data_IF_479551949584
#
_entry.id   IF_479551949584
#
_cell.length_a   1.000
_cell.length_b   1.000
_cell.length_c   1.000
_cell.angle_alpha   90.00
_cell.angle_beta   90.00
_cell.angle_gamma   90.00
#
_symmetry.space_group_name_H-M   'P 1'
#
loop_
_entity.id
_entity.type
_entity.pdbx_description
1 polymer ?
#
# COMPACT_ATOMS: atom_id res chain seq x y z
N UNK A 1 -15.52 22.58 0.44
CA UNK A 1 -16.59 22.11 -0.21
C UNK A 1 -15.65 20.73 -0.60
N UNK A 2 -15.92 19.59 -1.28
CA UNK A 2 -15.67 18.32 -1.62
C UNK A 2 -15.35 18.62 -3.05
N UNK A 3 -14.30 19.26 -4.15
CA UNK A 3 -14.65 19.65 -5.09
C UNK A 3 -14.60 18.54 -5.87
N UNK A 4 -14.43 17.41 -5.79
CA UNK A 4 -14.44 15.94 -6.59
C UNK A 4 -15.43 14.77 -5.69
N UNK A 5 -16.60 14.99 -6.37
CA UNK A 5 -17.41 13.67 -5.98
C UNK A 5 -16.99 12.07 -6.21
N UNK A 6 -17.47 11.63 -5.25
CA UNK A 6 -16.78 9.63 -5.66
C UNK A 6 -17.25 9.44 -7.44
N UNK A 7 -15.86 8.69 -7.44
CA UNK A 7 -15.29 8.49 -8.62
C UNK A 7 -16.14 7.29 -8.99
N UNK A 8 -16.60 6.42 -8.12
CA UNK A 8 -17.65 5.29 -8.96
C UNK A 8 -18.90 5.56 -7.74
N UNK A 9 -20.02 5.27 -8.09
CA UNK A 9 -21.12 5.13 -7.84
C UNK A 9 -21.27 4.10 -6.25
N UNK A 10 -21.31 4.13 -5.26
CA UNK A 10 -21.31 3.23 -4.11
C UNK A 10 -22.43 2.14 -4.51
N UNK A 11 -23.24 2.50 -5.01
CA UNK A 11 -24.13 1.31 -5.48
C UNK A 11 -24.06 0.51 -6.36
N UNK A 12 -22.85 0.21 -7.11
CA UNK A 12 -22.29 -0.22 -8.23
C UNK A 12 -21.26 -1.18 -7.78
N UNK A 13 -20.89 -1.61 -6.05
CA UNK A 13 -20.11 -2.29 -4.86
C UNK A 13 -20.98 -2.91 -4.79
N UNK A 14 -22.19 -2.77 -4.76
CA UNK A 14 -23.40 -3.79 -3.64
C UNK A 14 -23.89 -4.69 -4.93
N UNK A 15 -23.57 -4.72 -6.16
CA UNK A 15 -23.94 -5.93 -7.03
C UNK A 15 -23.12 -6.82 -7.20
N UNK A 16 -22.17 -6.61 -6.74
CA UNK A 16 -21.02 -7.80 -6.84
C UNK A 16 -21.24 -8.89 -6.13
N UNK A 17 -21.72 -8.26 -4.91
CA UNK A 17 -22.58 -9.36 -3.72
C UNK A 17 -23.30 -10.41 -4.35
N UNK A 18 -24.11 -9.76 -5.37
CA UNK A 18 -25.57 -10.43 -6.36
C UNK A 18 -24.88 -11.88 -7.26
N UNK A 19 -23.71 -11.16 -7.68
CA UNK A 19 -22.96 -12.12 -8.90
C UNK A 19 -22.28 -13.31 -8.34
N UNK A 20 -21.98 -12.87 -6.94
CA UNK A 20 -21.30 -14.13 -6.22
C UNK A 20 -22.19 -15.30 -6.46
N UNK A 21 -23.65 -15.00 -5.85
CA UNK A 21 -24.38 -16.11 -5.90
C UNK A 21 -25.37 -16.66 -6.86
N UNK A 22 -25.08 -15.69 -8.64
CA UNK A 22 -25.60 -16.20 -9.44
C UNK A 22 -24.70 -17.28 -10.76
N UNK A 23 -23.08 -16.72 -10.07
CA UNK A 23 -22.23 -17.92 -10.73
C UNK A 23 -22.42 -19.17 -9.99
N UNK A 24 -23.46 -19.52 -8.64
CA UNK A 24 -23.18 -20.52 -7.78
C UNK A 24 -24.42 -21.21 -8.75
N UNK A 25 -25.24 -20.54 -9.37
CA UNK A 25 -26.90 -21.18 -10.21
C UNK A 25 -26.68 -21.36 -11.51
N UNK A 26 -25.40 -21.55 -12.29
CA UNK A 26 -24.92 -21.49 -13.30
C UNK A 26 -24.34 -22.48 -13.92
N UNK A 27 -24.32 -23.43 -13.38
CA UNK A 27 -23.44 -24.73 -13.31
C UNK A 27 -24.28 -25.74 -14.54
N UNK A 28 -25.88 -25.65 -14.71
CA UNK A 28 -26.80 -26.52 -15.31
C UNK A 28 -27.22 -25.50 -16.70
N UNK A 29 -26.81 -26.04 -17.89
CA UNK A 29 -27.24 -26.00 -19.10
C UNK A 29 -27.33 -24.95 -19.73
N UNK A 30 -27.46 -25.35 -21.60
CA UNK A 30 -26.32 -24.06 -22.31
C UNK A 30 -27.29 -23.67 -23.55
N UNK A 31 -26.31 -22.87 -24.15
CA UNK A 31 -26.69 -22.17 -25.56
C UNK A 31 -27.69 -21.40 -26.04
N UNK A 32 -27.43 -20.23 -26.22
CA UNK A 32 -28.38 -19.29 -27.31
C UNK A 32 -27.64 -18.02 -27.31
N UNK A 33 -27.26 -17.64 -28.49
CA UNK A 33 -26.74 -16.10 -28.48
C UNK A 33 -27.72 -15.39 -28.87
N UNK A 34 -26.76 -13.79 -28.52
CA UNK A 34 -26.44 -12.67 -28.61
C UNK A 34 -25.75 -11.58 -29.58
N UNK A 35 -25.39 -10.85 -29.83
CA UNK A 35 -24.29 -10.16 -29.67
C UNK A 35 -24.73 -8.71 -30.08
N UNK A 36 -25.09 -8.39 -29.13
CA UNK A 36 -25.10 -6.37 -29.91
C UNK A 36 -23.80 -5.46 -29.73
N UNK A 37 -23.60 -4.98 -31.15
CA UNK A 37 -22.55 -4.15 -31.12
C UNK A 37 -22.91 -2.76 -30.48
N UNK A 38 -22.26 -2.10 -30.11
CA UNK A 38 -22.81 -0.85 -29.51
C UNK A 38 -20.98 -0.41 -29.47
N UNK A 39 -20.23 0.35 -30.55
CA UNK A 39 -19.25 1.13 -30.07
C UNK A 39 -19.27 2.14 -31.36
N UNK A 40 -18.83 3.23 -30.54
CA UNK A 40 -18.66 4.33 -31.52
C UNK A 40 -19.80 5.35 -31.76
N UNK A 41 -20.52 5.87 -32.27
CA UNK A 41 -21.27 7.01 -32.45
C UNK A 41 -21.56 8.24 -31.52
N UNK A 42 -20.72 7.82 -29.98
CA UNK A 42 -20.65 9.33 -29.53
C UNK A 42 -19.52 10.04 -29.68
N UNK A 43 -18.20 9.95 -29.94
CA UNK A 43 -16.96 9.98 -29.92
C UNK A 43 -16.70 11.55 -30.86
N UNK A 44 -17.43 11.43 -32.22
CA UNK A 44 -16.55 12.13 -33.31
C UNK A 44 -17.95 13.66 -33.46
N UNK A 45 -19.03 13.81 -32.53
CA UNK A 45 -19.86 14.66 -33.22
C UNK A 45 -19.46 16.01 -32.08
N UNK A 46 -18.83 15.99 -30.99
CA UNK A 46 -18.52 17.02 -29.67
C UNK A 46 -17.19 17.82 -30.31
N UNK A 47 -16.17 16.86 -31.12
CA UNK A 47 -15.12 18.16 -30.93
C UNK A 47 -15.10 18.58 -32.63
N UNK A 48 -15.76 20.11 -31.66
CA UNK A 48 -15.74 21.32 -32.31
C UNK A 48 -15.52 22.40 -31.88
N UNK A 49 -15.57 22.51 -30.98
CA UNK A 49 -15.42 24.18 -30.14
C UNK A 49 -13.87 23.98 -29.32
N UNK A 50 -13.07 25.05 -29.93
CA UNK A 50 -11.98 25.39 -29.11
C UNK A 50 -11.93 25.64 -27.93
N UNK A 51 -13.08 25.88 -27.36
CA UNK A 51 -12.79 26.24 -25.95
C UNK A 51 -12.95 24.90 -24.89
N UNK A 52 -13.96 23.76 -25.58
CA UNK A 52 -14.05 22.53 -25.06
C UNK A 52 -12.89 22.12 -24.82
N UNK A 53 -12.27 22.03 -26.40
CA UNK A 53 -10.78 21.65 -26.92
C UNK A 53 -9.85 22.07 -25.25
N UNK A 54 -9.54 22.95 -25.46
CA UNK A 54 -9.09 23.55 -23.79
C UNK A 54 -8.91 22.76 -22.78
N UNK A 55 -10.26 22.56 -22.23
CA UNK A 55 -10.74 22.57 -20.99
C UNK A 55 -10.63 21.07 -20.81
N UNK A 56 -10.91 20.59 -22.27
CA UNK A 56 -10.36 18.69 -22.14
C UNK A 56 -8.72 18.42 -21.89
N UNK A 57 -7.77 19.63 -21.86
CA UNK A 57 -6.69 19.35 -21.90
C UNK A 57 -6.05 19.39 -20.33
N UNK A 58 -6.59 20.14 -19.53
CA UNK A 58 -7.00 20.63 -18.67
C UNK A 58 -7.60 19.68 -17.42
N UNK A 59 -8.04 18.04 -17.98
CA UNK A 59 -8.59 17.14 -17.03
C UNK A 59 -8.37 15.45 -17.90
N UNK A 60 -7.24 14.89 -18.02
CA UNK A 60 -6.87 13.94 -18.14
C UNK A 60 -7.67 12.94 -17.16
N UNK A 61 -8.08 13.17 -15.74
CA UNK A 61 -8.65 13.43 -14.53
C UNK A 61 -9.69 12.14 -14.48
N UNK A 62 -10.48 12.69 -15.63
CA UNK A 62 -11.83 11.38 -15.32
C UNK A 62 -11.79 10.30 -16.47
N UNK A 63 -10.59 10.38 -17.32
CA UNK A 63 -10.61 8.98 -18.43
C UNK A 63 -11.20 7.64 -17.58
N UNK A 64 -12.31 7.43 -18.44
CA UNK A 64 -13.77 6.42 -18.23
C UNK A 64 -12.59 5.06 -18.27
N UNK A 65 -11.62 4.69 -19.38
CA UNK A 65 -10.65 3.73 -19.46
C UNK A 65 -9.68 3.75 -18.14
N UNK A 66 -9.37 4.47 -17.25
CA UNK A 66 -8.65 4.34 -16.09
C UNK A 66 -9.47 4.38 -14.94
N UNK A 67 -10.75 4.47 -14.60
CA UNK A 67 -11.67 4.35 -13.69
C UNK A 67 -12.22 2.94 -13.79
N UNK A 68 -12.22 2.42 -15.13
CA UNK A 68 -12.84 1.00 -15.25
C UNK A 68 -11.96 -0.12 -14.68
N UNK A 69 -10.45 0.57 -15.44
CA UNK A 69 -9.06 -0.40 -14.99
C UNK A 69 -9.21 -0.33 -13.57
N UNK A 70 -9.62 0.94 -12.64
CA UNK A 70 -9.20 0.98 -11.45
C UNK A 70 -10.43 -0.10 -10.43
N UNK A 71 -11.57 0.53 -10.86
CA UNK A 71 -12.87 -0.68 -10.52
C UNK A 71 -12.72 -2.07 -10.59
N UNK A 72 -12.36 -2.47 -11.57
CA UNK A 72 -11.91 -4.03 -11.77
C UNK A 72 -10.76 -4.29 -10.64
N UNK A 73 -9.36 -3.31 -10.73
CA UNK A 73 -8.19 -3.54 -9.64
C UNK A 73 -8.76 -3.87 -8.21
N UNK A 74 -9.37 -2.74 -7.75
CA UNK A 74 -10.08 -2.42 -6.34
C UNK A 74 -10.91 -3.92 -6.23
N UNK A 75 -11.69 -4.54 -7.24
CA UNK A 75 -12.55 -5.42 -7.32
C UNK A 75 -12.25 -6.48 -7.21
N UNK A 76 -10.81 -6.93 -7.53
CA UNK A 76 -9.71 -7.89 -7.96
C UNK A 76 -9.31 -7.89 -6.58
N UNK A 77 -8.73 -6.86 -5.92
CA UNK A 77 -7.89 -6.75 -4.57
C UNK A 77 -8.90 -7.37 -3.29
N UNK A 78 -10.02 -6.66 -3.34
CA UNK A 78 -11.15 -7.10 -2.35
C UNK A 78 -11.67 -8.34 -2.35
N UNK A 79 -11.72 -8.99 -3.78
CA UNK A 79 -12.47 -10.26 -3.96
C UNK A 79 -11.11 -11.56 -3.38
N UNK A 80 -9.85 -10.70 -3.23
CA UNK A 80 -8.61 -11.88 -3.04
C UNK A 80 -8.43 -12.14 -1.67
N UNK A 81 -9.02 -11.09 -0.64
CA UNK A 81 -9.00 -10.72 0.82
C UNK A 81 -9.23 -11.93 1.36
N UNK A 82 -8.46 -13.22 2.25
CA UNK A 82 -8.72 -14.00 3.03
C UNK A 82 -9.78 -14.01 3.33
N UNK A 83 -11.16 -14.53 3.48
CA UNK A 83 -12.71 -14.18 4.29
C UNK A 83 -11.93 -14.78 5.85
N UNK A 84 -11.07 -15.46 6.02
CA UNK A 84 -11.09 -15.91 7.46
C UNK A 84 -9.66 -15.58 7.91
N UNK A 85 -8.60 -15.32 7.65
CA UNK A 85 -7.40 -14.92 8.25
C UNK A 85 -7.57 -13.28 7.88
N UNK A 86 -8.43 -12.69 7.00
CA UNK A 86 -8.34 -11.40 6.50
C UNK A 86 -7.02 -10.52 5.77
N UNK A 87 -6.00 -11.85 5.46
CA UNK A 87 -4.54 -11.15 5.21
C UNK A 87 -4.97 -11.13 3.22
N UNK A 88 -3.62 -11.26 2.69
CA UNK A 88 -3.61 -11.52 1.28
C UNK A 88 -2.28 -12.40 1.39
N UNK A 89 -2.50 -13.55 0.10
CA UNK A 89 -1.39 -14.23 -0.62
C UNK A 89 -1.58 -14.18 -1.83
N UNK A 90 -0.26 -14.56 -2.46
CA UNK A 90 0.16 -14.66 -3.89
C UNK A 90 -0.93 -15.51 -4.84
N UNK A 91 -2.07 -16.25 -3.73
CA UNK A 91 -2.89 -17.11 -4.48
C UNK A 91 -4.33 -17.13 -3.49
N UNK A 92 -5.90 -17.05 -4.10
CA UNK A 92 -6.85 -17.48 -3.15
C UNK A 92 -6.61 -18.10 -2.36
N UNK A 93 -7.15 -17.91 -1.29
CA UNK A 93 -7.86 -19.14 -0.38
C UNK A 93 -6.27 -19.69 0.67
N UNK A 94 -5.30 -19.12 0.45
CA UNK A 94 -3.91 -19.25 0.96
C UNK A 94 -4.22 -17.97 2.54
N UNK A 95 -3.18 -18.80 3.58
CA UNK A 95 -3.43 -17.96 4.63
C UNK A 95 -2.32 -16.30 4.49
N UNK A 96 -2.68 -15.51 4.68
CA UNK A 96 -2.34 -14.10 4.34
C UNK A 96 -0.81 -14.24 5.06
N UNK A 97 0.28 -13.28 4.41
CA UNK A 97 1.41 -12.88 4.96
C UNK A 97 1.10 -11.23 5.01
N UNK A 98 2.75 -10.45 6.21
CA UNK A 98 2.97 -9.50 6.42
C UNK A 98 3.41 -8.42 4.65
N UNK A 99 3.86 -8.89 4.26
CA UNK A 99 3.96 -8.75 2.71
C UNK A 99 3.13 -8.09 1.78
N UNK A 100 2.63 -9.54 1.59
CA UNK A 100 1.67 -9.12 0.50
C UNK A 100 -0.01 -7.72 0.99
N UNK A 101 -0.06 -8.72 3.02
CA UNK A 101 -0.69 -7.31 3.20
C UNK A 101 -0.38 -5.88 3.37
N UNK A 102 0.98 -5.53 3.51
CA UNK A 102 0.87 -4.25 3.22
C UNK A 102 0.62 -4.05 2.10
N UNK A 103 1.40 -4.64 1.13
CA UNK A 103 1.09 -3.94 -0.45
C UNK A 103 -0.70 -3.79 -0.68
N UNK A 104 -1.49 -4.55 -0.54
CA UNK A 104 -3.07 -4.51 -0.70
C UNK A 104 -3.49 -3.49 -0.12
N UNK A 105 -3.40 -3.25 1.48
CA UNK A 105 -3.53 -2.21 1.96
C UNK A 105 -2.83 -0.59 1.70
N UNK A 106 -2.01 -0.54 0.80
CA UNK A 106 -1.55 0.50 0.41
C UNK A 106 -2.29 0.68 -1.36
N UNK A 107 -3.04 -0.44 -1.81
CA UNK A 107 -3.41 -0.13 -3.09
C UNK A 107 -4.77 0.41 -2.70
N UNK A 108 -5.82 -0.37 -1.64
CA UNK A 108 -6.98 -0.24 -1.27
C UNK A 108 -6.67 1.48 -0.58
N UNK A 109 -6.07 1.98 0.15
CA UNK A 109 -5.76 3.19 0.76
C UNK A 109 -5.81 4.36 -0.75
N UNK A 110 -4.92 4.14 -1.23
CA UNK A 110 -4.35 5.03 -2.79
C UNK A 110 -6.23 4.81 -3.38
N UNK A 111 -6.73 3.94 -3.29
CA UNK A 111 -8.15 3.67 -4.10
C UNK A 111 -9.10 4.66 -3.12
N UNK A 112 -9.17 4.90 -1.95
CA UNK A 112 -10.21 5.50 -1.18
C UNK A 112 -9.40 6.78 -0.97
N UNK A 113 -8.28 7.31 -1.40
CA UNK A 113 -8.15 8.70 -1.47
C UNK A 113 -7.91 9.25 -2.79
N UNK A 114 -8.19 8.00 -3.62
CA UNK A 114 -8.85 8.30 -5.32
C UNK A 114 -10.60 8.28 -5.26
N UNK A 115 -11.11 8.33 -3.77
CA UNK A 115 -12.49 8.44 -3.56
C UNK A 115 -13.23 7.53 -3.81
N UNK A 116 -12.76 6.13 -3.90
CA UNK A 116 -13.15 4.64 -4.01
C UNK A 116 -13.32 4.40 -2.65
N UNK A 117 -15.19 4.03 -2.48
CA UNK A 117 -15.62 3.40 -1.17
C UNK A 117 -14.90 1.97 -0.86
N UNK A 118 -14.00 2.20 -0.06
CA UNK A 118 -13.99 0.50 0.16
C UNK A 118 -14.42 0.18 1.54
N UNK A 119 -15.32 -1.39 1.26
CA UNK A 119 -16.19 -1.78 2.49
C UNK A 119 -15.91 -2.26 3.47
N UNK A 120 -16.46 -1.45 4.67
CA UNK A 120 -15.64 -1.62 6.09
C UNK A 120 -15.74 -2.64 6.56
N UNK A 121 -16.08 -4.11 5.89
CA UNK A 121 -15.99 -5.80 6.53
C UNK A 121 -14.47 -5.88 5.80
N UNK A 122 -13.80 -5.09 4.61
CA UNK A 122 -12.33 -5.54 4.03
C UNK A 122 -11.49 -4.63 5.51
N UNK A 123 -11.84 -3.77 5.79
CA UNK A 123 -11.13 -2.94 6.60
C UNK A 123 -10.73 -3.84 8.25
N UNK A 124 -12.40 -4.43 8.50
CA UNK A 124 -12.75 -5.64 9.57
C UNK A 124 -11.92 -6.28 9.55
N UNK A 125 -11.72 -6.55 8.03
CA UNK A 125 -10.61 -8.01 8.46
C UNK A 125 -9.21 -7.85 8.24
N UNK A 126 -8.67 -6.02 7.75
CA UNK A 126 -7.70 -5.97 7.98
C UNK A 126 -7.14 -5.92 9.12
N UNK A 127 -7.76 -5.08 10.18
CA UNK A 127 -7.84 -5.12 11.38
C UNK A 127 -7.39 -6.38 12.33
N UNK A 128 -8.68 -7.57 11.53
CA UNK A 128 -8.25 -8.75 12.71
C UNK A 128 -7.08 -9.40 12.36
N UNK A 129 -6.47 -9.60 10.92
CA UNK A 129 -5.42 -9.97 10.50
C UNK A 129 -3.97 -9.18 11.01
N UNK A 130 -3.56 -8.37 11.31
CA UNK A 130 -2.87 -7.21 12.21
C UNK A 130 -2.88 -7.96 13.69
N UNK A 131 -3.98 -7.98 14.12
CA UNK A 131 -3.91 -8.21 15.41
C UNK A 131 -3.74 -9.98 15.62
N UNK A 132 -3.98 -10.80 14.77
CA UNK A 132 -3.63 -12.33 15.05
C UNK A 132 -2.04 -12.64 14.54
N UNK A 133 -1.86 -11.34 13.81
CA UNK A 133 -0.51 -12.15 13.18
C UNK A 133 0.26 -10.91 14.00
N UNK A 134 0.05 -10.64 15.18
CA UNK A 134 0.60 -9.80 16.02
C UNK A 134 1.90 -10.31 16.68
N UNK A 135 3.18 -10.66 17.39
CA UNK A 135 3.94 -11.05 18.23
C UNK A 135 4.98 -9.83 19.48
N UNK A 136 5.64 -10.23 19.78
CA UNK A 136 5.91 -9.19 21.23
C UNK A 136 5.37 -9.28 22.33
N UNK A 137 5.88 -8.96 23.31
CA UNK A 137 5.62 -8.93 24.45
C UNK A 137 4.79 -7.75 24.34
N UNK A 138 4.77 -6.34 23.92
CA UNK A 138 3.33 -5.36 23.55
C UNK A 138 2.73 -6.01 22.53
N UNK A 139 2.83 -6.82 21.57
CA UNK A 139 2.33 -7.13 20.14
C UNK A 139 2.75 -6.16 18.98
N UNK A 140 3.56 -5.70 19.12
CA UNK A 140 4.15 -4.58 18.36
C UNK A 140 4.99 -5.15 17.38
N UNK A 141 5.61 -6.38 17.13
CA UNK A 141 6.37 -7.09 15.90
C UNK A 141 6.26 -8.14 15.45
N UNK A 142 6.38 -7.96 14.12
CA UNK A 142 5.84 -9.20 13.11
C UNK A 142 7.07 -9.75 12.51
N UNK A 143 6.13 -10.99 12.12
CA UNK A 143 6.98 -12.32 11.32
C UNK A 143 6.12 -12.45 10.18
N UNK A 144 7.06 -12.96 8.72
CA UNK A 144 6.44 -13.34 7.73
C UNK A 144 5.36 -13.69 7.54
N UNK A 145 5.14 -15.11 8.16
CA UNK A 145 4.03 -15.76 8.40
C UNK A 145 3.53 -16.03 10.04
N UNK A 146 2.38 -16.07 10.11
CA UNK A 146 1.44 -16.40 11.10
C UNK A 146 1.83 -17.93 11.49
N UNK A 147 1.59 -19.14 10.68
CA UNK A 147 1.90 -20.33 10.17
C UNK A 147 3.37 -21.15 9.46
N UNK A 148 3.51 -21.83 9.64
CA UNK A 148 4.76 -22.40 8.89
C UNK A 148 4.27 -23.90 9.30
N UNK A 149 4.40 -24.11 8.09
CA UNK A 149 4.09 -26.08 7.54
C UNK A 149 4.93 -26.58 8.30
N UNK A 150 4.63 -27.75 8.60
CA UNK A 150 5.61 -28.20 9.33
C UNK A 150 6.35 -28.24 10.92
N UNK A 151 5.65 -26.73 10.80
CA UNK A 151 5.83 -26.61 12.87
C UNK A 151 4.38 -26.53 13.31
N UNK A 152 4.20 -27.17 14.95
CA UNK A 152 3.36 -27.33 15.05
C UNK A 152 2.56 -25.51 15.41
N UNK A 153 1.91 -25.26 14.65
CA UNK A 153 1.53 -23.70 14.20
C UNK A 153 1.89 -22.64 15.17
N UNK A 154 3.84 -22.65 14.96
CA UNK A 154 4.84 -22.16 14.98
C UNK A 154 4.48 -20.88 13.79
N UNK A 155 4.55 -19.29 14.34
CA UNK A 155 4.78 -18.20 13.19
C UNK A 155 6.03 -18.07 13.29
N UNK A 156 6.58 -17.38 12.02
CA UNK A 156 8.19 -17.01 11.52
C UNK A 156 8.47 -15.75 12.81
N UNK A 157 9.61 -15.75 13.65
CA UNK A 157 10.11 -14.86 14.30
C UNK A 157 10.20 -13.41 13.80
N UNK A 158 9.47 -12.37 14.73
CA UNK A 158 9.61 -11.19 14.25
C UNK A 158 10.84 -10.42 13.21
N UNK A 159 10.68 -10.16 12.30
CA UNK A 159 11.98 -9.16 11.43
C UNK A 159 11.67 -7.70 11.39
N UNK A 160 12.83 -7.40 10.89
CA UNK A 160 12.64 -5.55 10.93
C UNK A 160 11.65 -5.06 10.23
N UNK A 161 12.11 -6.07 8.57
CA UNK A 161 10.93 -5.72 7.83
C UNK A 161 9.70 -5.90 7.82
N UNK A 162 9.39 -6.73 8.49
CA UNK A 162 8.11 -6.94 8.56
C UNK A 162 7.02 -6.34 9.73
N UNK A 163 8.40 -5.90 10.84
CA UNK A 163 7.64 -5.36 11.89
C UNK A 163 7.45 -3.47 11.45
N UNK A 164 8.18 -3.38 10.42
CA UNK A 164 7.94 -1.54 9.73
C UNK A 164 6.64 -1.48 8.98
N UNK A 165 6.65 -2.68 7.90
CA UNK A 165 5.56 -2.88 7.05
C UNK A 165 4.31 -2.94 7.77
N UNK A 166 4.21 -3.62 9.21
CA UNK A 166 3.00 -3.81 10.05
C UNK A 166 2.90 -2.44 10.58
N UNK A 167 3.75 -1.87 11.40
CA UNK A 167 4.10 -0.75 11.91
C UNK A 167 3.14 0.45 10.91
N UNK A 168 3.69 0.75 9.63
CA UNK A 168 2.94 1.50 8.82
C UNK A 168 1.16 1.08 8.65
N UNK A 169 1.19 -0.18 8.30
CA UNK A 169 -0.59 -0.32 7.89
C UNK A 169 -1.41 -0.40 9.35
N UNK A 170 -0.84 -0.27 10.52
CA UNK A 170 -1.56 -0.13 11.37
C UNK A 170 -1.46 1.22 11.69
N UNK A 171 -0.74 2.13 11.49
CA UNK A 171 -0.86 3.39 11.27
C UNK A 171 -1.75 3.92 10.31
N UNK A 172 -1.86 3.68 9.33
CA UNK A 172 -2.64 3.84 8.16
C UNK A 172 -4.24 3.48 8.52
N UNK A 173 -4.78 2.70 9.63
CA UNK A 173 -5.78 1.77 9.93
C UNK A 173 -6.13 2.66 11.55
N UNK A 174 -5.15 3.86 11.88
CA UNK A 174 -6.03 4.69 12.74
C UNK A 174 -4.89 4.17 13.71
N UNK A 175 -4.19 3.46 14.04
CA UNK A 175 -3.51 3.23 15.57
C UNK A 175 -3.12 3.81 15.85
N UNK A 176 -2.97 4.24 17.61
CA UNK A 176 -2.51 5.09 18.49
C UNK A 176 -0.67 5.37 18.44
N UNK A 177 -0.53 6.47 17.76
CA UNK A 177 0.63 7.03 17.61
C UNK A 177 2.20 6.42 19.29
N UNK A 178 1.37 6.54 19.81
CA UNK A 178 1.69 6.09 21.61
C UNK A 178 1.18 5.31 22.13
N UNK A 179 0.84 4.15 21.36
CA UNK A 179 0.43 2.52 21.99
C UNK A 179 1.70 2.00 22.60
N UNK A 180 2.05 0.95 23.78
CA UNK A 180 2.58 -0.12 23.99
C UNK A 180 3.14 -0.52 22.90
N UNK A 181 2.87 -1.39 22.27
CA UNK A 181 2.42 -2.17 20.62
C UNK A 181 3.53 -1.31 19.53
N UNK A 182 3.15 0.16 19.58
CA UNK A 182 4.09 1.31 18.98
C UNK A 182 5.10 1.32 19.28
N UNK A 183 5.59 1.87 20.84
CA UNK A 183 6.64 1.72 20.68
C UNK A 183 7.70 0.48 21.06
N UNK A 184 6.91 -0.58 21.07
CA UNK A 184 7.94 -1.49 21.02
C UNK A 184 8.20 -2.04 19.10
N UNK A 185 7.08 -1.56 18.31
CA UNK A 185 7.64 -1.87 17.15
C UNK A 185 8.70 -0.68 16.77
N UNK A 186 8.63 0.57 17.43
CA UNK A 186 9.58 1.60 16.88
C UNK A 186 10.91 1.04 17.35
N UNK A 187 11.08 0.80 19.15
CA UNK A 187 12.59 0.46 19.39
C UNK A 187 12.62 -0.91 18.88
N UNK A 188 12.53 -1.86 18.56
CA UNK A 188 12.78 -2.48 17.38
C UNK A 188 13.38 -2.57 16.08
N UNK A 189 12.83 -1.51 15.35
CA UNK A 189 12.80 -0.96 13.89
C UNK A 189 14.77 -0.42 14.49
N UNK A 190 14.20 0.51 15.83
CA UNK A 190 15.64 1.67 16.16
C UNK A 190 16.70 0.68 16.19
N UNK A 191 16.42 -0.39 16.78
CA UNK A 191 17.82 -1.45 16.94
C UNK A 191 18.13 -1.75 15.87
N UNK A 192 17.50 -1.91 14.67
CA UNK A 192 17.88 -2.58 13.48
C UNK A 192 18.29 -1.41 12.08
N UNK A 193 18.90 -0.05 12.34
CA UNK A 193 18.93 0.67 11.57
C UNK A 193 20.21 0.45 9.91
N UNK A 194 19.30 1.17 9.51
CA UNK A 194 19.55 0.91 8.02
C UNK A 194 21.69 0.82 7.82
N UNK A 195 22.00 -0.06 7.19
CA UNK A 195 23.84 -0.06 7.10
C UNK A 195 23.98 -0.81 5.52
N UNK A 196 25.04 -1.01 5.02
CA UNK A 196 25.84 -1.53 4.34
C UNK A 196 25.73 -2.89 4.39
N UNK A 197 26.28 -3.40 5.51
CA UNK A 197 26.48 -4.94 5.55
C UNK A 197 25.20 -5.63 5.78
N UNK A 198 23.92 -4.68 5.70
CA UNK A 198 22.48 -5.77 5.90
C UNK A 198 21.67 -4.78 4.78
N UNK A 199 21.87 -4.60 3.72
CA UNK A 199 21.50 -3.85 2.43
C UNK A 199 19.96 -4.84 2.37
N UNK A 200 19.01 -4.07 2.48
CA UNK A 200 17.51 -4.38 2.25
C UNK A 200 16.41 -3.10 1.73
N UNK A 201 16.27 -3.01 0.59
CA UNK A 201 15.97 -1.98 0.29
C UNK A 201 14.23 -1.91 0.00
N UNK A 202 13.96 -3.10 0.90
CA UNK A 202 12.13 -3.21 1.36
C UNK A 202 12.09 -2.84 2.43
N UNK A 203 13.00 -3.54 3.47
CA UNK A 203 13.28 -2.80 4.84
C UNK A 203 13.65 -1.24 4.80
N UNK A 204 13.95 -0.50 3.77
CA UNK A 204 14.50 0.79 3.99
C UNK A 204 13.24 1.61 3.68
N UNK A 205 12.54 1.35 2.47
CA UNK A 205 11.69 1.51 2.34
C UNK A 205 10.31 1.89 2.93
N UNK A 206 10.00 0.42 3.52
CA UNK A 206 9.17 0.58 4.79
C UNK A 206 9.22 1.04 6.02
N UNK A 207 10.28 1.06 6.84
CA UNK A 207 11.16 1.48 7.94
C UNK A 207 11.17 2.60 7.85
N UNK A 208 11.71 3.72 6.74
CA UNK A 208 11.14 5.27 6.08
C UNK A 208 9.56 5.48 6.16
N UNK A 209 8.95 4.73 5.24
CA UNK A 209 7.36 4.85 5.75
C UNK A 209 6.77 4.75 7.38
N UNK A 210 7.02 4.11 7.83
CA UNK A 210 6.83 3.71 9.27
C UNK A 210 7.09 4.66 9.80
N UNK A 211 8.80 4.92 10.29
CA UNK A 211 9.56 5.85 10.96
C UNK A 211 8.52 7.56 11.14
N UNK A 212 9.00 7.62 9.50
CA UNK A 212 8.22 9.21 8.72
C UNK A 212 6.55 9.57 9.52
N UNK A 213 5.82 8.20 9.53
CA UNK A 213 4.35 8.68 10.10
C UNK A 213 4.50 8.57 11.19
N UNK A 214 5.51 7.51 12.21
CA UNK A 214 5.58 8.22 13.52
C UNK A 214 5.89 9.04 14.13
N UNK A 215 6.73 9.86 13.08
CA UNK A 215 7.64 11.30 13.37
C UNK A 215 8.94 11.42 14.53
N UNK A 216 8.49 12.80 15.13
CA UNK A 216 9.74 12.68 16.76
C UNK A 216 11.07 12.87 16.36
N UNK A 217 11.47 12.11 17.31
CA UNK A 217 13.15 12.14 17.12
C UNK A 217 13.49 10.72 16.86
N UNK A 218 13.02 9.19 16.85
CA UNK A 218 12.86 8.03 15.77
C UNK A 218 12.93 8.49 14.22
N UNK A 219 12.04 9.50 13.75
CA UNK A 219 12.03 9.89 12.70
C UNK A 219 13.26 10.61 11.81
N UNK A 220 13.60 11.61 12.94
CA UNK A 220 14.92 12.57 12.50
C UNK A 220 16.26 11.40 12.77
N UNK A 221 15.98 10.49 13.24
CA UNK A 221 17.48 9.77 13.50
C UNK A 221 16.92 8.27 12.18
N UNK A 222 16.39 7.88 12.13
CA UNK A 222 16.65 7.31 10.80
C UNK A 222 16.65 7.62 9.50
N UNK A 223 16.09 9.11 9.31
CA UNK A 223 16.36 9.74 8.57
C UNK A 223 17.67 10.08 7.68
N UNK A 224 18.02 10.94 8.67
CA UNK A 224 19.46 10.88 8.79
C UNK A 224 20.50 9.84 8.13
N UNK A 225 20.18 8.32 8.34
CA UNK A 225 21.02 7.62 8.60
C UNK A 225 20.74 7.02 6.92
N UNK A 226 19.25 6.86 6.45
CA UNK A 226 18.92 6.43 5.44
C UNK A 226 19.55 7.17 4.39
N UNK A 227 19.06 8.36 4.30
CA UNK A 227 19.16 9.73 3.51
C UNK A 227 21.28 9.33 2.71
N UNK A 228 21.75 9.42 4.12
CA UNK A 228 23.56 9.73 3.43
C UNK A 228 23.75 8.57 3.04
N UNK A 229 23.70 7.55 3.64
CA UNK A 229 23.40 6.10 2.94
C UNK A 229 22.98 6.06 1.44
N UNK A 230 21.85 6.04 1.45
CA UNK A 230 21.39 5.71 -0.20
C UNK A 230 22.40 7.04 -1.21
N UNK A 231 22.55 7.99 -0.59
CA UNK A 231 23.65 8.68 -1.43
C UNK A 231 24.63 8.53 -1.52
N UNK A 232 25.37 7.70 -0.59
CA UNK A 232 26.78 7.42 -0.81
C UNK A 232 26.80 6.58 -1.77
N UNK A 233 25.61 5.74 -1.24
CA UNK A 233 25.57 4.21 -2.56
C UNK A 233 25.07 4.59 -4.06
N UNK A 234 24.65 5.54 -3.88
CA UNK A 234 24.25 5.71 -5.39
C UNK A 234 25.40 5.87 -6.87
N UNK A 235 25.37 5.33 -7.51
CA UNK A 235 26.32 5.43 -8.59
C UNK A 235 26.63 7.06 -9.24
N UNK A 236 27.25 7.70 -9.07
CA UNK A 236 27.97 8.72 -9.89
C UNK A 236 28.41 9.36 -11.45
N UNK A 237 28.89 7.68 -11.74
CA UNK A 237 29.43 7.73 -12.81
C UNK A 237 29.18 6.10 -14.21
N UNK A 238 29.45 6.40 -14.82
CA UNK A 238 29.36 5.28 -15.78
C UNK A 238 28.24 4.94 -16.37
N UNK A 239 27.93 3.88 -16.98
CA UNK A 239 26.47 3.47 -17.70
C UNK A 239 25.12 3.21 -16.58
N UNK A 240 25.76 2.88 -15.19
CA UNK A 240 24.52 2.94 -14.44
C UNK A 240 24.92 4.32 -13.54
N UNK A 241 24.80 5.30 -13.84
CA UNK A 241 24.50 6.42 -13.20
C UNK A 241 23.13 6.76 -12.97
N UNK A 242 23.05 7.38 -11.60
CA UNK A 242 21.73 7.27 -10.87
C UNK A 242 21.40 6.21 -10.17
N UNK A 243 21.57 5.09 -10.65
CA UNK A 243 21.26 3.48 -9.91
C UNK A 243 22.01 3.98 -8.95
N UNK A 244 21.15 2.37 -8.17
CA UNK A 244 21.83 1.56 -6.84
C UNK A 244 22.30 0.00 -7.23
N UNK A 245 23.26 -0.42 -6.85
CA UNK A 245 23.23 -1.74 -7.17
C UNK A 245 22.29 -2.92 -6.31
N UNK A 246 21.99 -4.06 -7.47
CA UNK A 246 21.19 -4.91 -6.81
C UNK A 246 21.99 -5.83 -5.91
N UNK A 247 22.28 -5.41 -4.84
CA UNK A 247 23.14 -6.36 -3.46
C UNK A 247 22.35 -6.54 -2.32
N UNK A 248 21.21 -6.39 -2.61
CA UNK A 248 20.13 -7.34 -1.82
C UNK A 248 19.67 -8.16 -2.00
N UNK A 249 19.09 -9.59 -0.86
CA UNK A 249 18.12 -10.28 -1.00
C UNK A 249 17.13 -10.38 -2.40
N UNK A 250 16.43 -9.38 -2.96
CA UNK A 250 15.84 -9.26 -3.55
C UNK A 250 16.14 -9.02 -5.06
N UNK A 251 17.08 -8.14 -4.96
CA UNK A 251 17.89 -7.74 -6.15
C UNK A 251 18.46 -8.37 -6.91
N UNK A 252 18.73 -9.81 -6.72
CA UNK A 252 18.59 -11.24 -7.84
C UNK A 252 17.81 -11.25 -8.41
N UNK A 253 16.65 -11.20 -7.49
CA UNK A 253 14.69 -11.38 -8.61
C UNK A 253 14.56 -9.95 -9.14
N UNK A 254 14.72 -8.72 -8.68
CA UNK A 254 14.06 -7.52 -9.05
C UNK A 254 14.46 -6.57 -10.18
N UNK A 255 16.36 -6.91 -9.78
CA UNK A 255 17.43 -6.35 -10.38
C UNK A 255 17.65 -4.87 -10.13
N UNK A 256 18.28 -4.00 -11.09
CA UNK A 256 18.74 -2.88 -10.84
C UNK A 256 17.59 -1.99 -10.94
N UNK A 257 16.62 -2.05 -11.65
CA UNK A 257 14.99 -1.28 -11.65
C UNK A 257 14.20 -1.66 -10.22
N UNK A 258 14.22 -2.70 -9.91
CA UNK A 258 14.13 -2.86 -7.93
C UNK A 258 14.63 -2.43 -7.35
N UNK A 259 15.85 -2.53 -7.23
CA UNK A 259 16.96 -1.55 -6.39
C UNK A 259 16.95 -0.32 -6.22
N UNK A 260 16.71 0.83 -7.56
CA UNK A 260 16.57 1.86 -7.73
C UNK A 260 15.18 2.56 -7.50
N UNK A 261 14.48 1.28 -7.90
CA UNK A 261 13.02 1.87 -7.37
C UNK A 261 12.91 2.28 -5.93
N UNK A 262 13.51 0.87 -5.38
CA UNK A 262 12.91 1.81 -4.00
C UNK A 262 13.99 2.65 -3.24
N UNK A 263 15.37 2.61 -3.44
CA UNK A 263 16.01 3.87 -2.83
C UNK A 263 15.86 4.86 -3.37
N UNK A 264 14.88 5.34 -4.90
CA UNK A 264 13.98 6.80 -5.31
C UNK A 264 12.83 6.90 -4.10
N UNK A 265 12.07 5.49 -4.10
CA UNK A 265 10.80 5.63 -3.43
C UNK A 265 11.04 6.34 -2.08
N UNK A 266 11.90 5.72 -1.15
CA UNK A 266 12.92 6.07 0.23
C UNK A 266 12.86 7.02 0.25
N UNK A 267 13.95 8.03 -0.58
CA UNK A 267 13.88 9.29 -0.63
C UNK A 267 13.44 10.26 -0.99
N UNK A 268 12.01 9.98 -1.32
CA UNK A 268 10.62 10.80 -1.54
C UNK A 268 9.51 10.77 -0.51
N UNK A 269 9.64 9.66 0.68
CA UNK A 269 8.70 9.65 1.32
C UNK A 269 8.02 10.91 2.15
N UNK A 270 8.86 11.62 2.16
CA UNK A 270 8.30 13.11 3.05
C UNK A 270 7.85 13.95 2.04
N UNK A 271 8.62 14.01 1.03
CA UNK A 271 7.77 14.84 -0.18
C UNK A 271 6.38 14.56 -0.58
N UNK A 272 6.18 13.10 -0.73
CA UNK A 272 4.80 12.19 -0.90
C UNK A 272 4.04 12.35 0.26
N UNK A 273 4.24 11.50 1.00
CA UNK A 273 3.43 11.48 2.37
C UNK A 273 2.79 12.57 3.04
N UNK A 274 1.89 12.71 3.38
CA UNK A 274 1.46 13.88 3.94
C UNK A 274 1.54 13.18 5.50
N UNK A 275 2.48 13.65 6.75
CA UNK A 275 2.37 12.85 7.51
C UNK A 275 1.27 12.83 8.80
N UNK A 276 0.06 11.71 8.89
CA UNK A 276 -0.62 11.87 9.88
C UNK A 276 -1.13 12.28 10.83
N UNK A 277 -0.01 12.09 12.00
CA UNK A 277 0.25 13.42 13.13
C UNK A 277 0.10 14.45 13.16
N UNK A 278 0.38 15.27 12.20
CA UNK A 278 0.11 16.21 11.71
C UNK A 278 -1.21 16.92 11.24
N UNK A 279 -2.34 15.83 10.42
CA UNK A 279 -3.59 16.42 10.57
C UNK A 279 -4.15 15.60 11.84
N UNK A 280 -3.97 14.63 12.12
CA UNK A 280 -4.72 14.46 13.97
C UNK A 280 -4.58 15.17 14.97
N UNK A 281 -3.39 16.67 14.76
CA UNK A 281 -3.15 17.14 15.53
C UNK A 281 -4.30 18.23 16.57
N UNK A 282 -4.52 18.10 17.51
CA UNK A 282 -5.44 19.09 17.75
C UNK A 282 -5.31 20.53 17.71
N UNK A 283 -5.45 21.67 17.24
CA UNK A 283 -5.40 22.99 16.58
C UNK A 283 -4.56 24.00 17.75
N UNK A 284 -4.42 23.60 19.19
CA UNK A 284 -3.41 24.12 19.88
C UNK A 284 -2.27 23.95 20.43
N UNK A 285 -1.58 23.15 19.22
CA UNK A 285 -0.02 22.51 19.59
C UNK A 285 1.01 22.87 18.54
N UNK A 286 1.70 23.56 19.17
CA UNK A 286 3.20 24.41 18.36
C UNK A 286 3.34 23.81 17.21
N UNK A 287 3.71 24.07 15.71
CA UNK A 287 4.27 23.82 14.70
C UNK A 287 5.93 23.57 14.71
N UNK A 288 6.14 21.98 14.76
CA UNK A 288 7.54 22.22 14.38
C UNK A 288 8.08 22.58 13.28
N UNK A 289 9.29 23.52 13.43
CA UNK A 289 9.73 23.90 12.03
C UNK A 289 9.75 22.38 11.39
N UNK A 290 9.46 22.67 10.19
CA UNK A 290 9.88 21.76 8.76
C UNK A 290 10.87 21.69 9.17
N UNK A 291 12.19 20.69 8.95
CA UNK A 291 13.54 20.77 8.14
C UNK A 291 13.52 20.80 7.05
N UNK A 292 14.21 21.75 6.30
CA UNK A 292 14.85 21.74 4.84
C UNK A 292 15.32 20.92 4.98
#
# INVERSE_FOLDING_TARGET
EIVLGSIIEPTMLSSAFQTAKLVASASAAPAAGTVLPMTSTLHDSVIADPLLRWSWQLRRVDDIRLRSALAKAVTFTIGQQDPVSGGWRYRQFQEGDVSMFGWQLMSLKSAEMAGVTIPEQVRTRMQAFLKNTAQGSAGGLYGYRRSINGTAGGSEPPTPVMTAEALFCRQMLGAAPDSPATREAVGFIGRNPPSVARTDFYYWYYGTLAMHQHGGAPWRQWNSMIRDLLISEQLTSGEFAGSWDPNDTWGRYGGRLYSTTLATLTLEVYYRFLPLYQVNRPENSAVPESPR
#
